data_IF_797971828755
#
_entry.id   IF_797971828755
#
_cell.length_a   1.000
_cell.length_b   1.000
_cell.length_c   1.000
_cell.angle_alpha   90.00
_cell.angle_beta   90.00
_cell.angle_gamma   90.00
#
_symmetry.space_group_name_H-M   'P 1'
#
loop_
_entity.id
_entity.type
_entity.pdbx_description
1 polymer ?
#
# COMPACT_ATOMS: atom_id res chain seq x y z
N UNK A 1 -3.44 -15.86 16.84
CA UNK A 1 -3.68 -15.33 15.65
C UNK A 1 -2.68 -14.83 14.60
N UNK A 2 -2.23 -15.41 13.63
CA UNK A 2 -1.27 -14.62 12.95
C UNK A 2 -1.73 -13.95 11.50
N UNK A 3 -1.38 -13.03 11.33
CA UNK A 3 -2.12 -12.21 9.90
C UNK A 3 -0.78 -11.72 9.31
N UNK A 4 -0.73 -12.26 8.05
CA UNK A 4 0.52 -12.03 7.45
C UNK A 4 0.25 -11.01 6.45
N UNK A 5 1.21 -9.97 6.21
CA UNK A 5 0.39 -8.74 5.36
C UNK A 5 1.91 -8.20 4.08
N UNK A 6 1.57 -7.66 3.59
CA UNK A 6 2.55 -6.83 2.13
C UNK A 6 2.81 -5.45 2.72
N UNK A 7 1.90 -4.56 3.79
CA UNK A 7 2.28 -3.50 4.52
C UNK A 7 1.30 -2.67 3.53
N UNK A 8 0.49 -2.43 2.65
CA UNK A 8 0.29 -1.48 1.56
C UNK A 8 -0.88 -0.66 2.64
N UNK A 9 -1.30 -1.47 3.19
CA UNK A 9 -3.13 -1.05 4.19
C UNK A 9 -2.70 -1.08 5.29
N UNK A 10 -1.24 -0.15 6.10
CA UNK A 10 -1.13 -0.49 7.41
C UNK A 10 -2.20 0.19 8.16
N UNK A 11 -2.12 1.96 7.47
CA UNK A 11 -2.61 2.63 8.05
C UNK A 11 -4.47 2.70 7.91
N UNK A 12 -4.86 2.87 6.37
CA UNK A 12 -6.34 2.88 6.58
C UNK A 12 -7.37 1.33 7.05
N UNK A 13 -6.47 0.54 6.90
CA UNK A 13 -7.34 -1.19 7.41
C UNK A 13 -6.44 -2.04 8.59
N UNK A 14 -5.62 -1.85 8.65
CA UNK A 14 -4.84 -3.02 9.35
C UNK A 14 -4.93 -2.45 10.78
N UNK A 15 -4.30 -1.67 11.21
CA UNK A 15 -3.98 -0.81 12.21
C UNK A 15 -5.96 -0.40 13.34
N UNK A 16 -6.52 -0.01 12.19
CA UNK A 16 -7.83 0.16 12.86
C UNK A 16 -8.23 -0.83 13.30
N UNK A 17 -8.34 -1.82 12.14
CA UNK A 17 -9.39 -3.31 12.23
C UNK A 17 -8.47 -3.89 13.30
N UNK A 18 -7.49 -4.16 13.83
CA UNK A 18 -7.01 -4.83 15.19
C UNK A 18 -7.40 -3.87 16.46
N UNK A 19 -7.16 -2.97 16.30
CA UNK A 19 -7.61 -2.12 17.50
C UNK A 19 -9.19 -2.29 17.68
N UNK A 20 -10.17 -2.17 16.94
CA UNK A 20 -11.61 -2.73 16.88
C UNK A 20 -11.78 -4.33 16.86
N UNK A 21 -10.69 -4.81 16.86
CA UNK A 21 -10.80 -6.71 17.20
C UNK A 21 -10.31 -6.90 18.48
N UNK A 22 -9.90 -6.45 18.74
CA UNK A 22 -9.26 -6.27 20.53
C UNK A 22 -10.54 -5.63 21.09
N UNK A 23 -11.60 -5.08 20.95
CA UNK A 23 -12.60 -4.32 21.91
C UNK A 23 -13.61 -5.93 22.01
N UNK A 24 -13.47 -6.65 20.99
CA UNK A 24 -14.40 -7.83 21.18
C UNK A 24 -13.33 -9.23 21.37
N UNK A 25 -12.52 -9.39 21.40
CA UNK A 25 -11.28 -10.42 21.55
C UNK A 25 -10.66 -10.32 22.41
N UNK A 26 -10.83 -9.57 24.00
CA UNK A 26 -9.28 -8.97 24.23
C UNK A 26 -8.14 -9.88 25.07
N UNK A 27 -8.83 -11.60 24.54
CA UNK A 27 -8.09 -12.30 25.47
C UNK A 27 -7.39 -13.07 24.16
N UNK A 28 -7.35 -12.54 23.01
CA UNK A 28 -6.79 -13.04 21.51
C UNK A 28 -5.75 -12.21 21.59
N UNK A 29 -4.34 -12.93 21.03
CA UNK A 29 -3.10 -12.19 20.88
C UNK A 29 -3.33 -12.47 19.59
N UNK A 30 -3.00 -10.79 18.37
CA UNK A 30 -2.97 -10.83 17.04
C UNK A 30 -1.10 -10.80 16.90
N UNK A 31 -0.46 -11.65 16.18
CA UNK A 31 0.49 -11.60 15.70
C UNK A 31 0.44 -11.04 14.64
N UNK A 32 1.03 -9.57 13.73
CA UNK A 32 0.91 -9.09 12.56
C UNK A 32 2.47 -9.06 12.04
N UNK A 33 2.89 -9.81 10.88
CA UNK A 33 3.86 -10.26 10.06
C UNK A 33 4.01 -9.43 8.83
N UNK A 34 4.99 -8.80 8.51
CA UNK A 34 5.11 -8.59 6.97
C UNK A 34 5.98 -9.34 6.32
N UNK A 35 5.88 -9.64 5.45
CA UNK A 35 6.12 -10.86 4.39
C UNK A 35 6.13 -10.07 2.60
N UNK A 36 6.58 -11.08 1.70
CA UNK A 36 5.68 -10.86 0.90
C UNK A 36 4.80 -11.75 0.23
N UNK A 37 4.24 -11.60 -1.01
CA UNK A 37 2.89 -12.18 -1.03
C UNK A 37 3.29 -13.88 -1.43
N UNK A 38 4.17 -14.21 -2.05
CA UNK A 38 4.02 -15.87 -2.39
C UNK A 38 4.15 -16.50 -0.85
N UNK A 39 5.39 -15.80 0.18
CA UNK A 39 5.22 -16.33 1.83
C UNK A 39 4.20 -16.46 2.38
N UNK A 40 3.60 -14.85 2.30
CA UNK A 40 2.07 -14.85 2.74
C UNK A 40 1.33 -16.19 2.68
N UNK A 41 1.30 -16.53 1.30
CA UNK A 41 0.07 -17.54 0.77
C UNK A 41 0.89 -18.82 0.94
N UNK A 42 1.90 -19.08 1.02
CA UNK A 42 3.01 -20.58 1.43
C UNK A 42 2.55 -20.64 2.99
N UNK A 43 2.61 -19.56 4.00
CA UNK A 43 2.26 -19.69 5.24
C UNK A 43 0.71 -19.77 5.40
N UNK A 44 -0.27 -19.28 4.91
CA UNK A 44 -1.75 -19.59 4.73
C UNK A 44 -1.67 -20.95 4.52
N UNK A 45 -1.41 -21.88 3.25
CA UNK A 45 -1.40 -22.89 3.27
C UNK A 45 -0.94 -24.00 4.07
N UNK A 46 0.40 -23.59 4.88
CA UNK A 46 0.77 -24.94 5.73
C UNK A 46 0.28 -24.26 7.38
N UNK A 47 -0.83 -23.14 7.15
CA UNK A 47 -1.35 -23.16 8.79
C UNK A 47 -0.41 -21.90 9.49
N UNK A 48 0.88 -21.77 8.81
CA UNK A 48 1.32 -20.86 10.06
C UNK A 48 0.65 -19.16 10.10
N UNK A 49 -0.09 -19.13 8.88
CA UNK A 49 -0.89 -17.84 9.28
C UNK A 49 -2.15 -18.36 8.52
N UNK A 50 -3.37 -17.78 9.75
CA UNK A 50 -4.67 -17.59 9.68
C UNK A 50 -5.18 -16.50 8.52
N UNK A 51 -4.31 -15.90 7.95
CA UNK A 51 -5.18 -14.72 7.52
C UNK A 51 -3.74 -14.06 6.80
N UNK A 52 -4.32 -13.71 5.48
CA UNK A 52 -2.85 -12.90 4.72
C UNK A 52 -3.13 -11.65 3.77
N UNK A 53 -3.10 -10.38 4.01
CA UNK A 53 -3.67 -9.08 3.24
C UNK A 53 -2.31 -9.20 2.25
N UNK A 54 -3.15 -9.18 1.22
CA UNK A 54 -2.28 -9.40 -0.61
C UNK A 54 -2.50 -8.26 -1.23
N UNK A 55 -1.73 -8.07 -2.25
CA UNK A 55 -1.94 -7.00 -3.27
C UNK A 55 -1.81 -8.23 -5.26
N UNK A 56 -2.52 -7.54 -5.90
CA UNK A 56 -3.03 -8.00 -7.11
C UNK A 56 -3.10 -7.05 -8.13
N UNK A 57 -2.33 -7.12 -9.49
CA UNK A 57 -2.73 -6.54 -10.25
C UNK A 57 -4.23 -6.90 -11.06
N UNK A 58 -4.90 -6.70 -11.49
CA UNK A 58 -6.27 -6.90 -12.62
C UNK A 58 -5.39 -7.56 -13.35
N UNK A 59 -6.26 -8.53 -13.62
CA UNK A 59 -5.82 -9.67 -14.30
C UNK A 59 -5.32 -10.79 -13.70
N UNK A 60 -4.27 -10.37 -12.45
CA UNK A 60 -3.59 -12.11 -12.29
C UNK A 60 -4.45 -13.36 -11.42
N UNK A 61 -3.80 -14.08 -11.54
CA UNK A 61 -4.64 -15.30 -11.31
C UNK A 61 -4.34 -14.87 -9.62
N UNK A 62 -5.26 -15.73 -8.82
CA UNK A 62 -5.32 -16.34 -7.78
C UNK A 62 -5.27 -17.39 -6.94
N UNK A 63 -4.52 -18.17 -6.14
CA UNK A 63 -4.53 -19.79 -5.58
C UNK A 63 -5.88 -20.19 -5.59
N UNK A 64 -6.45 -21.20 -6.18
CA UNK A 64 -7.76 -22.00 -5.97
C UNK A 64 -7.74 -22.48 -4.80
N UNK A 65 -6.91 -22.88 -3.95
CA UNK A 65 -6.82 -23.30 -2.93
C UNK A 65 -7.13 -22.20 -1.48
N UNK A 66 -7.01 -20.62 -1.98
CA UNK A 66 -6.93 -19.87 -0.99
C UNK A 66 -8.76 -19.07 -1.35
N UNK A 67 -9.35 -18.86 -0.51
CA UNK A 67 -10.66 -18.08 -0.52
C UNK A 67 -9.77 -16.97 -0.36
N UNK A 68 -10.28 -16.17 -1.63
CA UNK A 68 -10.05 -14.75 -1.83
C UNK A 68 -11.05 -13.72 -1.51
N UNK A 69 -11.13 -12.66 -0.45
CA UNK A 69 -12.23 -11.47 -0.70
C UNK A 69 -11.68 -10.15 -1.04
N UNK A 70 -12.14 -9.12 -2.00
CA UNK A 70 -11.45 -8.23 -2.44
C UNK A 70 -12.17 -7.27 -1.11
N UNK A 71 -10.33 -6.84 -0.55
CA UNK A 71 -10.76 -5.46 -0.04
C UNK A 71 -11.23 -4.27 -0.56
N UNK A 72 -10.03 -3.57 -1.19
CA UNK A 72 -9.76 -2.17 -1.49
C UNK A 72 -9.50 -2.44 -3.08
N UNK A 73 -9.90 -1.44 -4.28
CA UNK A 73 -9.70 -1.49 -5.63
C UNK A 73 -8.71 0.09 -5.04
N UNK A 74 -8.14 0.35 -6.19
CA UNK A 74 -7.17 1.41 -5.84
C UNK A 74 -6.17 1.42 -7.51
N UNK A 75 -5.92 2.14 -7.71
CA UNK A 75 -4.54 2.47 -8.80
C UNK A 75 -2.99 2.91 -8.63
N UNK A 76 -1.80 2.56 -9.30
CA UNK A 76 -0.65 3.05 -8.86
C UNK A 76 -0.42 4.52 -9.17
N UNK A 77 0.09 5.15 -7.94
CA UNK A 77 0.13 7.01 -7.81
C UNK A 77 1.80 6.90 -7.80
N UNK A 78 2.18 7.77 -8.33
CA UNK A 78 3.50 8.19 -7.88
C UNK A 78 3.64 9.20 -6.56
N UNK A 79 4.56 8.86 -5.62
CA UNK A 79 4.29 9.32 -4.18
C UNK A 79 5.81 10.15 -4.06
N UNK A 80 5.90 10.74 -3.66
CA UNK A 80 6.64 12.06 -3.78
C UNK A 80 6.72 13.26 -2.78
N UNK A 81 8.26 13.49 -2.20
CA UNK A 81 8.23 14.57 -1.74
C UNK A 81 7.34 15.80 -1.79
N UNK A 82 6.82 16.78 -1.12
CA UNK A 82 5.94 18.31 -1.24
C UNK A 82 6.48 19.03 -2.16
N UNK A 83 7.98 19.41 -2.31
CA UNK A 83 8.61 20.13 -3.15
C UNK A 83 9.54 19.70 -4.27
N UNK A 84 9.13 18.21 -4.41
CA UNK A 84 9.41 18.00 -5.80
C UNK A 84 8.59 18.48 -6.98
N UNK A 85 9.75 18.74 -8.27
CA UNK A 85 9.48 19.55 -8.96
C UNK A 85 7.77 18.80 -9.91
N UNK A 86 7.78 17.89 -9.43
CA UNK A 86 6.65 17.26 -10.21
C UNK A 86 5.29 17.11 -9.44
N UNK A 87 5.35 17.51 -7.96
CA UNK A 87 4.17 18.17 -7.33
C UNK A 87 3.21 19.05 -7.56
N UNK A 88 3.37 19.75 -8.35
CA UNK A 88 2.72 20.93 -8.91
C UNK A 88 1.54 20.73 -10.15
N UNK A 89 2.08 19.04 -10.75
CA UNK A 89 1.64 18.93 -12.01
C UNK A 89 0.35 18.33 -11.75
N UNK A 90 -0.70 17.73 -12.59
CA UNK A 90 -1.99 16.94 -12.15
C UNK A 90 -1.98 15.85 -12.56
N UNK A 91 -0.82 15.07 -13.21
CA UNK A 91 -0.53 13.94 -13.31
C UNK A 91 0.99 13.69 -13.83
N UNK A 92 1.52 12.38 -13.35
CA UNK A 92 3.03 12.56 -13.38
C UNK A 92 3.00 11.68 -15.18
N UNK A 93 4.26 11.89 -15.72
CA UNK A 93 4.64 11.60 -17.00
C UNK A 93 5.52 9.94 -16.91
N UNK A 94 5.27 8.85 -17.66
CA UNK A 94 6.32 7.59 -17.82
C UNK A 94 7.21 8.42 -18.00
N UNK A 95 7.80 9.37 -18.75
CA UNK A 95 8.64 9.91 -19.07
C UNK A 95 9.52 10.73 -18.17
N UNK A 96 8.77 11.07 -16.69
CA UNK A 96 9.07 11.78 -16.46
C UNK A 96 10.04 11.21 -14.96
N UNK A 97 9.03 9.82 -14.89
CA UNK A 97 10.03 8.93 -13.64
C UNK A 97 11.43 8.04 -14.32
N UNK A 98 11.60 8.05 -15.43
CA UNK A 98 12.86 8.08 -16.05
C UNK A 98 13.97 8.88 -15.64
N UNK A 99 13.54 10.04 -15.36
CA UNK A 99 14.58 10.98 -15.06
C UNK A 99 14.73 11.66 -13.78
N UNK A 100 14.01 10.63 -12.77
CA UNK A 100 13.91 11.36 -11.62
C UNK A 100 14.55 9.61 -10.38
N UNK A 101 15.07 10.28 -9.95
CA UNK A 101 15.66 8.75 -8.77
C UNK A 101 14.54 7.56 -8.54
N UNK A 102 14.47 6.74 -8.25
CA UNK A 102 13.33 5.44 -7.97
C UNK A 102 13.57 4.86 -7.14
N UNK A 103 12.79 5.26 -6.05
CA UNK A 103 12.13 3.62 -4.64
C UNK A 103 11.74 2.98 -5.14
N UNK A 104 12.25 1.89 -5.59
CA UNK A 104 11.38 0.72 -6.05
C UNK A 104 11.70 -0.71 -5.05
N UNK A 105 10.02 -1.18 -4.92
CA UNK A 105 10.13 -2.40 -4.46
C UNK A 105 10.69 -3.07 -5.28
N UNK A 106 11.60 -4.14 -3.85
CA UNK A 106 12.26 -5.46 -4.40
C UNK A 106 11.19 -6.78 -4.92
N UNK A 107 12.13 -7.52 -5.87
CA UNK A 107 11.34 -8.60 -6.45
C UNK A 107 10.62 -9.47 -5.22
N UNK A 108 9.57 -9.48 -5.75
CA UNK A 108 8.50 -10.01 -4.93
C UNK A 108 7.18 -9.76 -4.56
N UNK A 109 7.44 -7.94 -4.67
CA UNK A 109 6.28 -7.47 -4.43
C UNK A 109 5.38 -6.87 -5.91
N UNK A 110 4.00 -6.87 -6.06
CA UNK A 110 3.55 -6.93 -7.18
C UNK A 110 3.66 -5.32 -7.74
N UNK A 111 4.03 -4.09 -6.96
CA UNK A 111 4.56 -2.92 -7.50
C UNK A 111 6.04 -2.83 -8.09
N UNK A 112 6.39 -4.02 -7.84
CA UNK A 112 8.08 -4.49 -8.73
C UNK A 112 7.60 -4.99 -9.69
N UNK A 113 6.79 -5.26 -9.96
CA UNK A 113 6.53 -5.85 -11.58
C UNK A 113 5.46 -5.09 -12.28
N UNK A 114 4.90 -3.86 -11.55
CA UNK A 114 4.39 -3.10 -12.18
C UNK A 114 5.38 -1.75 -12.96
N UNK A 115 5.98 -1.45 -12.15
CA UNK A 115 7.10 -0.25 -12.76
C UNK A 115 8.08 -1.06 -13.87
N UNK A 116 8.84 -1.97 -13.25
CA UNK A 116 9.48 -2.43 -14.39
C UNK A 116 8.37 -2.69 -15.58
N UNK A 117 7.41 -3.41 -16.12
CA UNK A 117 6.76 -3.23 -17.21
C UNK A 117 6.13 -1.91 -17.96
N UNK A 118 5.89 -0.94 -16.62
CA UNK A 118 5.35 0.14 -16.94
C UNK A 118 6.73 1.17 -17.68
N UNK A 119 7.90 0.85 -17.08
CA UNK A 119 9.07 1.57 -17.83
C UNK A 119 10.17 0.50 -18.78
N UNK A 120 9.41 -0.47 -19.32
CA UNK A 120 10.66 -1.41 -20.14
C UNK A 120 11.56 -2.28 -19.41
N UNK A 121 11.83 -2.34 -18.32
CA UNK A 121 13.02 -2.81 -17.42
C UNK A 121 13.78 -1.49 -17.66
N UNK A 122 13.84 -0.51 -18.19
CA UNK A 122 14.69 0.94 -18.20
C UNK A 122 14.45 1.58 -17.10
N UNK A 123 14.77 0.98 -15.62
CA UNK A 123 14.96 1.43 -14.04
C UNK A 123 16.49 2.25 -14.51
N UNK A 124 15.71 3.68 -13.75
CA UNK A 124 17.01 4.74 -13.86
C UNK A 124 18.11 4.01 -12.85
N UNK A 125 19.77 4.86 -13.38
CA UNK A 125 20.66 4.09 -12.75
C UNK A 125 20.63 4.16 -11.32
N UNK A 126 19.81 5.34 -11.05
CA UNK A 126 20.22 5.82 -9.05
C UNK A 126 19.15 5.73 -7.96
N UNK A 127 18.61 4.31 -9.19
CA UNK A 127 16.97 3.57 -8.00
C UNK A 127 17.89 3.10 -6.86
N UNK A 128 17.25 3.45 -5.93
CA UNK A 128 16.91 2.53 -4.58
C UNK A 128 15.86 1.03 -4.42
N UNK A 129 16.55 0.23 -3.62
CA UNK A 129 15.44 -0.92 -3.54
C UNK A 129 15.02 -1.11 -2.42
N UNK A 130 13.44 -1.62 -1.87
CA UNK A 130 13.62 -1.18 -0.62
C UNK A 130 12.28 -2.24 -0.47
N UNK A 131 12.04 -2.31 1.00
CA UNK A 131 11.09 -4.13 1.38
C UNK A 131 9.64 -3.42 2.07
N UNK A 132 8.73 -2.93 1.03
CA UNK A 132 7.24 -2.62 1.25
C UNK A 132 7.39 -1.15 1.60
N UNK A 133 6.07 -0.85 1.52
CA UNK A 133 5.57 0.87 0.77
C UNK A 133 5.77 2.00 1.90
N UNK A 134 5.93 1.02 3.53
CA UNK A 134 6.64 1.79 4.76
C UNK A 134 7.72 3.01 4.64
N UNK A 135 8.90 1.87 4.08
CA UNK A 135 10.18 1.93 4.13
C UNK A 135 10.16 2.87 2.64
N UNK A 136 9.87 2.63 1.63
CA UNK A 136 9.47 4.05 0.46
C UNK A 136 9.01 5.01 1.14
N UNK A 137 8.10 5.12 1.51
CA UNK A 137 7.25 6.41 1.66
C UNK A 137 8.10 7.18 2.73
N UNK A 138 8.68 6.80 3.73
CA UNK A 138 9.59 7.17 4.36
C UNK A 138 11.38 7.79 3.81
N UNK A 139 11.99 6.89 2.93
CA UNK A 139 12.91 7.27 2.12
C UNK A 139 12.21 8.65 0.98
N UNK A 140 11.29 8.67 0.52
CA UNK A 140 10.48 9.73 0.07
C UNK A 140 10.40 11.27 0.75
N UNK A 141 10.18 11.09 2.02
CA UNK A 141 10.23 12.00 3.14
C UNK A 141 11.42 12.74 3.42
N UNK A 142 12.68 12.05 3.20
CA UNK A 142 13.90 12.08 3.20
C UNK A 142 14.66 12.95 1.76
N UNK A 143 13.95 12.94 0.54
CA UNK A 143 14.12 13.20 -0.51
C UNK A 143 14.89 12.37 -1.07
N UNK A 144 15.02 11.05 -0.70
CA UNK A 144 15.68 10.16 -1.50
C UNK A 144 15.07 10.06 -3.46
N UNK A 145 14.08 10.27 -3.67
CA UNK A 145 13.11 10.26 -4.79
C UNK A 145 12.22 9.81 -4.96
N UNK A 146 11.40 9.25 -5.38
CA UNK A 146 10.39 8.70 -6.17
C UNK A 146 9.82 7.77 -5.74
N UNK A 147 8.69 6.99 -5.10
CA UNK A 147 8.42 5.51 -5.10
C UNK A 147 6.99 5.76 -6.08
N UNK A 148 6.19 4.46 -6.71
CA UNK A 148 5.35 3.99 -7.13
C UNK A 148 4.36 3.10 -6.20
N UNK A 149 3.40 3.51 -5.39
CA UNK A 149 2.26 3.09 -4.23
C UNK A 149 0.83 2.54 -4.85
N UNK A 150 -0.13 1.84 -4.86
CA UNK A 150 -1.09 1.49 -4.34
C UNK A 150 -1.66 2.89 -3.85
N UNK A 151 -2.39 3.94 -4.08
CA UNK A 151 -3.04 5.26 -4.18
C UNK A 151 -3.69 4.77 -2.24
N UNK A 152 -4.38 3.42 -2.17
CA UNK A 152 -4.80 3.82 -0.73
C UNK A 152 -3.48 2.90 0.54
N UNK A 153 -2.42 3.07 -0.02
CA UNK A 153 -0.96 3.20 0.93
C UNK A 153 -0.47 4.57 1.39
N UNK A 154 -1.03 5.73 0.38
CA UNK A 154 -0.40 6.82 0.44
C UNK A 154 -1.79 7.65 1.02
N UNK A 155 -2.84 7.55 0.47
CA UNK A 155 -4.03 8.37 0.79
C UNK A 155 -4.20 7.92 2.40
N UNK A 156 -3.69 9.33 3.08
CA UNK A 156 -4.40 9.13 4.65
C UNK A 156 -3.53 9.02 5.78
N UNK A 157 -2.69 8.38 4.50
CA UNK A 157 -0.72 8.13 5.31
C UNK A 157 -0.49 9.18 6.49
N UNK A 158 -0.13 9.51 7.65
CA UNK A 158 0.52 10.53 8.62
C UNK A 158 1.25 11.56 7.46
N UNK A 159 2.45 10.82 6.82
CA UNK A 159 3.28 11.85 6.47
C UNK A 159 2.35 12.65 5.57
N UNK A 160 1.41 12.06 4.75
CA UNK A 160 1.06 12.58 3.21
C UNK A 160 -0.37 13.91 4.22
N UNK A 161 -0.60 13.78 5.22
CA UNK A 161 -1.63 14.67 6.32
C UNK A 161 -0.93 15.95 6.94
N UNK A 162 0.18 15.18 6.65
CA UNK A 162 1.09 16.68 7.26
C UNK A 162 1.56 16.98 6.01
N UNK A 163 1.43 17.06 4.91
CA UNK A 163 1.62 17.52 3.56
C UNK A 163 3.32 17.24 3.39
N UNK A 164 3.68 16.29 4.14
CA UNK A 164 5.23 15.59 3.86
C UNK A 164 5.52 15.05 2.40
N UNK A 165 4.77 14.31 2.34
CA UNK A 165 4.97 13.90 1.08
C UNK A 165 3.46 13.71 0.18
N UNK A 166 3.42 13.95 -1.07
CA UNK A 166 2.38 13.72 -1.99
C UNK A 166 2.33 13.04 -2.99
N UNK A 167 0.62 13.27 -3.53
CA UNK A 167 0.85 11.70 -5.08
C UNK A 167 0.65 12.41 -5.91
N UNK A 168 0.26 11.66 -7.51
CA UNK A 168 0.15 12.06 -8.76
C UNK A 168 -0.44 10.81 -9.34
N UNK A 169 -1.51 10.97 -9.91
CA UNK A 169 -1.66 9.87 -10.88
C UNK A 169 -0.80 9.91 -12.14
N UNK A 170 -0.52 8.58 -12.28
CA UNK A 170 0.49 8.29 -13.70
C UNK A 170 -0.13 8.55 -15.05
N UNK A 171 0.03 9.39 -16.02
CA UNK A 171 -0.70 10.09 -17.23
C UNK A 171 -1.01 8.93 -18.05
N UNK A 172 -2.18 8.67 -18.19
CA UNK A 172 -2.33 7.35 -18.78
C UNK A 172 -2.58 6.20 -18.50
N UNK A 173 -2.35 5.98 -17.67
CA UNK A 173 -2.13 4.40 -16.73
C UNK A 173 -3.49 4.65 -16.40
N UNK A 174 -4.21 3.36 -16.78
CA UNK A 174 -5.53 2.95 -16.41
C UNK A 174 -5.30 1.11 -15.59
N UNK A 175 -4.01 1.04 -15.10
CA UNK A 175 -3.84 -0.20 -14.37
C UNK A 175 -4.61 -0.06 -12.98
N UNK A 176 -4.97 -1.41 -12.21
CA UNK A 176 -5.64 -1.02 -11.12
C UNK A 176 -5.24 -2.11 -10.14
N UNK A 177 -4.80 -1.93 -8.86
CA UNK A 177 -4.52 -2.69 -7.78
C UNK A 177 -5.25 -2.89 -6.70
N UNK A 178 -5.27 -4.28 -6.53
CA UNK A 178 -6.40 -4.71 -5.49
C UNK A 178 -5.82 -5.17 -4.75
N UNK A 179 -6.22 -5.02 -3.56
CA UNK A 179 -6.14 -5.36 -1.82
C UNK A 179 -7.12 -6.54 -1.71
N UNK A 180 -6.53 -7.35 -1.33
CA UNK A 180 -7.24 -8.59 -0.83
C UNK A 180 -6.77 -9.50 0.53
N UNK A 181 -7.97 -9.85 1.39
CA UNK A 181 -7.94 -10.42 2.14
C UNK A 181 -7.81 -12.22 1.81
N UNK A 182 -7.18 -13.24 2.34
CA UNK A 182 -6.71 -14.89 1.94
C UNK A 182 -6.53 -15.23 2.63
N UNK A 183 -7.37 -16.20 2.76
CA UNK A 183 -7.21 -17.60 4.37
C UNK A 183 -7.39 -19.19 3.27
N UNK A 184 -7.04 -19.95 4.16
CA UNK A 184 -7.00 -21.52 3.23
C UNK A 184 -8.70 -21.66 2.99
N UNK A 185 -8.92 -22.05 2.44
CA UNK A 185 -10.49 -22.82 1.67
C UNK A 185 -11.12 -23.99 2.91
N UNK A 186 -10.15 -24.63 2.35
CA UNK A 186 -10.46 -26.05 2.83
C UNK A 186 -10.34 -26.35 4.41
N UNK A 187 -10.20 -25.41 4.92
CA UNK A 187 -10.51 -25.20 6.77
C UNK A 187 -11.27 -24.23 7.34
N UNK A 188 -12.07 -24.86 8.50
CA UNK A 188 -13.37 -24.12 8.90
C UNK A 188 -12.21 -23.04 9.82
N UNK A 189 -12.45 -21.53 9.74
CA UNK A 189 -12.11 -20.50 10.20
C UNK A 189 -12.65 -21.13 11.78
N UNK A 190 -11.81 -20.72 13.15
CA UNK A 190 -12.09 -19.89 13.95
C UNK A 190 -13.27 -18.63 13.90
N UNK A 191 -14.37 -18.42 15.20
CA UNK A 191 -14.73 -17.25 15.58
C UNK A 191 -14.07 -16.50 15.01
N UNK A 192 -12.91 -16.40 15.98
CA UNK A 192 -11.93 -14.88 16.03
C UNK A 192 -11.44 -14.89 14.75
N UNK A 193 -11.08 -16.03 13.97
CA UNK A 193 -10.72 -15.35 12.15
C UNK A 193 -11.86 -14.78 11.70
N UNK A 194 -12.79 -15.72 11.36
CA UNK A 194 -13.86 -15.12 11.15
C UNK A 194 -14.58 -13.13 11.53
N UNK A 195 -14.35 -13.26 12.94
CA UNK A 195 -15.02 -12.25 13.29
C UNK A 195 -13.83 -10.73 12.64
N UNK A 196 -12.39 -10.92 12.61
CA UNK A 196 -11.67 -10.49 12.13
C UNK A 196 -11.57 -10.16 10.57
N UNK A 197 -11.84 -11.12 9.89
CA UNK A 197 -12.30 -11.17 8.65
C UNK A 197 -13.45 -10.17 8.26
N UNK A 198 -14.30 -10.30 8.86
CA UNK A 198 -15.67 -9.70 8.80
C UNK A 198 -15.01 -8.06 9.05
N UNK A 199 -14.71 -7.82 10.07
CA UNK A 199 -14.14 -5.94 10.64
C UNK A 199 -13.17 -6.09 9.29
N UNK A 200 -12.47 -6.58 8.56
CA UNK A 200 -11.90 -5.84 7.32
C UNK A 200 -12.66 -5.82 6.63
N UNK A 201 -13.57 -6.28 6.16
CA UNK A 201 -14.46 -6.44 4.87
C UNK A 201 -15.43 -4.96 5.15
N UNK A 202 -16.11 -4.76 6.82
CA UNK A 202 -16.65 -4.19 7.25
C UNK A 202 -16.12 -2.15 6.83
N UNK A 203 -15.04 -2.42 7.55
CA UNK A 203 -14.06 -0.95 7.36
C UNK A 203 -13.78 -0.71 5.44
N UNK A 204 -13.33 -1.77 4.81
CA UNK A 204 -13.08 -1.76 3.60
C UNK A 204 -14.54 -0.68 2.62
N UNK A 205 -15.40 -1.14 3.04
CA UNK A 205 -16.56 -0.93 2.81
C UNK A 205 -16.85 0.83 2.96
N UNK A 206 -16.06 1.12 4.16
CA UNK A 206 -16.53 2.34 4.49
C UNK A 206 -15.07 3.11 4.45
N UNK A 207 -14.33 2.36 3.54
CA UNK A 207 -13.03 3.10 3.26
C UNK A 207 -13.47 4.27 1.86
N UNK A 208 -13.12 6.02 1.78
CA UNK A 208 -13.52 6.60 0.82
C UNK A 208 -11.66 6.54 0.20
N UNK A 209 -11.22 5.51 -0.98
CA UNK A 209 -10.33 6.36 -1.44
C UNK A 209 -10.32 7.31 -2.26
N UNK A 210 -9.13 7.82 -3.53
CA UNK A 210 -9.27 8.80 -3.78
C UNK A 210 -10.27 9.01 -4.65
N UNK A 211 -10.64 10.10 -4.99
CA UNK A 211 -11.91 10.39 -5.82
C UNK A 211 -11.65 9.70 -7.10
N UNK A 212 -12.48 9.17 -8.05
CA UNK A 212 -12.19 8.19 -9.09
C UNK A 212 -11.83 9.54 -10.49
N UNK A 213 -12.18 10.87 -9.96
CA UNK A 213 -11.46 11.56 -11.19
C UNK A 213 -10.95 12.91 -11.17
N UNK A 214 -9.71 12.36 -10.21
CA UNK A 214 -8.50 13.38 -9.91
C UNK A 214 -8.90 14.55 -9.15
N UNK A 215 -10.17 15.23 -8.63
CA UNK A 215 -10.55 15.75 -8.27
C UNK A 215 -10.56 15.99 -6.64
N UNK A 216 -9.63 16.90 -5.74
CA UNK A 216 -9.19 16.49 -4.70
C UNK A 216 -7.73 16.31 -4.35
N UNK A 217 -7.00 16.38 -4.88
CA UNK A 217 -5.50 16.88 -4.60
C UNK A 217 -5.70 17.89 -3.91
N UNK A 218 -5.18 17.82 -2.61
CA UNK A 218 -4.81 18.97 -1.88
C UNK A 218 -4.26 20.05 -2.30
N UNK A 219 -4.12 21.07 -2.92
CA UNK A 219 -2.94 22.33 -3.09
C UNK A 219 -2.03 22.04 -1.66
N UNK A 220 -1.02 22.58 -1.81
CA UNK A 220 0.22 22.66 -0.99
C UNK A 220 -0.31 23.73 0.23
N UNK A 221 -0.28 23.02 1.34
CA UNK A 221 -0.90 23.79 2.70
C UNK A 221 0.44 24.51 2.85
N UNK A 222 0.19 25.87 2.59
CA UNK A 222 1.12 26.48 2.89
C UNK A 222 1.70 26.65 4.59
N UNK A 223 3.03 25.86 4.11
CA UNK A 223 3.55 25.58 5.98
C UNK A 223 4.10 26.94 6.04
N UNK A 224 3.31 27.99 7.18
CA UNK A 224 3.82 28.66 7.82
C UNK A 224 5.67 28.55 8.44
N UNK A 225 6.56 29.34 7.98
CA UNK A 225 8.22 29.37 8.40
C UNK A 225 8.54 29.49 10.10
N UNK A 226 7.76 28.54 10.65
CA UNK A 226 8.15 27.96 12.10
C UNK A 226 9.97 27.86 12.11
N UNK A 227 10.48 28.73 12.05
CA UNK A 227 12.50 28.32 12.51
C UNK A 227 12.07 27.67 13.76
N UNK A 228 12.63 26.39 14.12
CA UNK A 228 13.15 26.04 15.05
C UNK A 228 14.27 26.57 15.71
N UNK A 229 14.32 27.26 16.81
CA UNK A 229 15.84 27.66 17.07
C UNK A 229 16.73 26.42 17.78
N UNK A 230 17.26 26.49 16.89
CA UNK A 230 18.79 26.00 17.30
C UNK A 230 19.52 26.07 18.63
N UNK A 231 19.58 25.73 19.70
CA UNK A 231 20.01 25.33 20.72
C UNK A 231 21.03 24.59 21.37
#
# INVERSE_FOLDING_TARGET
>A
MRVGTVNTATVPLLTPTIRQFREIHSSTQVEVIGAQQAQIQRAILDGSFDLGLVNYLEGDDKPPELQTTMLLRGRPVVCMRYDSPLAGRDAVRVSDLRTEPLIVMRSGYVMHRYIHRLLHDEIPEFSYSTDGAEMGKLMVAEGLGLTVLPDFSVIGDPLEQRGVIVWRPIAGDSTQVHLVIQRIRSLPATRAVQDLHRIFVERARAYRGAPADGAGVPGPVGVGNERYPVG
#
